data_IF_022016682075
#
_entry.id   IF_022016682075
#
_cell.length_a   1.000
_cell.length_b   1.000
_cell.length_c   1.000
_cell.angle_alpha   90.00
_cell.angle_beta   90.00
_cell.angle_gamma   90.00
#
_symmetry.space_group_name_H-M   'P 1'
#
loop_
_entity.id
_entity.type
_entity.pdbx_description
1 polymer ?
#
# COMPACT_ATOMS: atom_id res chain seq x y z
N UNK A 1 -59.47 -7.18 21.83
CA UNK A 1 -60.62 -6.88 23.26
C UNK A 1 -59.48 -8.47 23.83
N UNK A 2 -58.78 -7.67 24.67
CA UNK A 2 -58.40 -6.93 26.28
C UNK A 2 -58.25 -7.71 27.07
N UNK A 3 -57.20 -7.93 27.73
CA UNK A 3 -57.16 -8.17 28.96
C UNK A 3 -55.53 -7.87 28.76
N UNK A 4 -55.87 -6.67 29.79
CA UNK A 4 -55.06 -5.89 30.53
C UNK A 4 -55.76 -6.83 32.09
N UNK A 5 -55.33 -7.23 33.11
CA UNK A 5 -53.79 -6.70 33.99
C UNK A 5 -53.90 -7.58 35.09
N UNK A 6 -52.93 -7.71 35.91
CA UNK A 6 -52.52 -7.63 37.02
C UNK A 6 -51.14 -8.01 37.70
N UNK A 7 -50.18 -6.71 37.67
CA UNK A 7 -50.25 -6.20 39.49
C UNK A 7 -49.18 -6.93 40.24
N UNK A 8 -47.65 -6.48 40.23
CA UNK A 8 -47.19 -5.77 41.11
C UNK A 8 -46.25 -6.85 42.06
N UNK A 9 -44.68 -6.38 42.13
CA UNK A 9 -44.21 -6.90 43.52
C UNK A 9 -42.95 -6.57 43.42
N UNK A 10 -42.53 -5.43 43.81
CA UNK A 10 -40.87 -4.30 44.83
C UNK A 10 -40.83 -3.51 43.74
N UNK A 11 -41.10 -2.50 43.54
CA UNK A 11 -40.59 -1.43 44.31
C UNK A 11 -39.62 -1.05 45.13
N UNK A 12 -38.66 -0.62 45.51
CA UNK A 12 -38.01 0.16 45.78
C UNK A 12 -35.91 -0.03 45.80
N UNK A 13 -35.51 1.70 45.46
CA UNK A 13 -34.34 1.72 45.79
C UNK A 13 -32.86 1.39 44.75
N UNK A 14 -32.75 2.34 43.64
CA UNK A 14 -31.66 3.08 43.61
C UNK A 14 -32.16 4.76 43.12
N UNK A 15 -31.94 5.19 44.04
CA UNK A 15 -32.04 6.90 43.52
C UNK A 15 -31.17 7.54 42.47
N UNK A 16 -31.19 7.25 41.52
CA UNK A 16 -30.73 8.70 40.65
C UNK A 16 -31.06 8.61 39.29
N UNK A 17 -31.23 9.46 38.74
CA UNK A 17 -31.59 9.11 37.39
C UNK A 17 -31.11 8.41 36.04
N UNK A 18 -31.26 7.41 35.80
CA UNK A 18 -30.08 6.84 34.64
C UNK A 18 -31.39 7.32 33.72
N UNK A 19 -31.14 8.20 32.63
CA UNK A 19 -32.00 8.81 31.62
C UNK A 19 -32.20 7.57 30.79
N UNK A 20 -33.09 6.98 31.20
CA UNK A 20 -33.73 5.92 30.02
C UNK A 20 -34.15 6.87 28.67
N UNK A 21 -33.49 7.27 27.80
CA UNK A 21 -34.02 7.91 26.71
C UNK A 21 -34.92 6.44 25.91
N UNK A 22 -36.08 6.88 25.62
CA UNK A 22 -37.15 6.26 25.09
C UNK A 22 -36.33 5.87 23.69
N UNK A 23 -36.10 4.79 23.32
CA UNK A 23 -35.52 4.17 22.22
C UNK A 23 -36.94 4.34 21.13
N UNK A 24 -37.15 5.72 20.60
CA UNK A 24 -37.41 5.93 19.44
C UNK A 24 -36.97 5.03 18.25
N UNK A 25 -37.17 4.13 17.69
CA UNK A 25 -36.68 3.53 15.98
C UNK A 25 -36.76 4.45 15.41
N UNK A 26 -35.54 5.67 15.10
CA UNK A 26 -34.60 6.63 14.04
C UNK A 26 -34.40 5.58 13.38
N UNK A 27 -34.60 6.04 11.94
CA UNK A 27 -33.98 5.31 10.80
C UNK A 27 -33.47 6.22 10.62
N UNK A 28 -32.29 6.05 10.87
CA UNK A 28 -30.92 7.14 10.41
C UNK A 28 -30.50 6.59 9.30
N UNK A 29 -29.95 7.70 8.69
CA UNK A 29 -29.45 7.01 7.02
C UNK A 29 -27.81 6.58 6.98
N UNK A 30 -27.29 7.55 8.04
CA UNK A 30 -25.71 6.74 8.64
C UNK A 30 -25.77 6.86 10.70
N UNK A 31 -24.88 6.05 11.05
CA UNK A 31 -24.69 6.23 12.63
C UNK A 31 -23.20 5.93 12.97
N UNK A 32 -22.84 6.48 14.02
CA UNK A 32 -21.83 6.34 13.78
C UNK A 32 -21.41 5.61 15.58
N UNK A 33 -20.98 3.91 15.48
CA UNK A 33 -20.64 3.45 16.46
C UNK A 33 -19.60 2.20 16.83
N UNK A 34 -18.55 2.93 17.89
CA UNK A 34 -17.05 2.50 17.80
C UNK A 34 -16.72 3.03 17.39
N UNK A 35 -16.54 4.18 16.60
CA UNK A 35 -15.65 5.08 15.71
C UNK A 35 -16.01 4.41 14.31
N UNK A 36 -16.63 3.22 14.15
CA UNK A 36 -16.89 3.08 12.79
C UNK A 36 -18.75 3.56 12.28
N UNK A 37 -18.19 4.26 10.97
CA UNK A 37 -19.65 4.64 10.48
C UNK A 37 -20.55 3.94 9.56
N UNK A 38 -21.52 3.41 9.97
CA UNK A 38 -22.66 2.89 9.53
C UNK A 38 -22.93 3.32 8.70
N UNK A 39 -23.90 2.52 7.42
CA UNK A 39 -24.79 3.28 6.61
C UNK A 39 -25.91 2.56 6.83
N UNK A 40 -27.69 2.95 6.13
CA UNK A 40 -28.07 2.37 6.16
C UNK A 40 -28.70 0.98 5.33
N UNK A 41 -27.63 0.72 4.48
CA UNK A 41 -26.67 -0.49 3.36
C UNK A 41 -25.97 -1.24 4.45
N UNK A 42 -25.92 -1.40 5.22
CA UNK A 42 -23.93 -1.94 5.55
C UNK A 42 -23.11 -2.36 4.52
N UNK A 43 -23.38 -2.04 3.76
CA UNK A 43 -22.23 -2.25 2.73
C UNK A 43 -20.85 -1.56 3.26
N UNK A 44 -20.40 -1.17 3.88
CA UNK A 44 -19.29 -0.77 4.78
C UNK A 44 -18.30 0.38 3.87
N UNK A 45 -18.95 0.94 2.76
CA UNK A 45 -18.63 2.34 2.02
C UNK A 45 -17.80 3.31 2.69
N UNK A 46 -19.00 3.47 3.71
CA UNK A 46 -18.82 4.83 4.23
C UNK A 46 -17.68 5.03 5.83
N UNK A 47 -17.26 3.23 6.04
CA UNK A 47 -16.98 3.20 6.95
C UNK A 47 -15.18 3.05 6.02
N UNK A 48 -15.16 2.64 5.21
CA UNK A 48 -13.84 2.85 4.67
C UNK A 48 -13.47 4.54 4.15
N UNK A 49 -14.44 5.41 3.58
CA UNK A 49 -14.19 6.41 3.28
C UNK A 49 -13.89 7.34 4.31
N UNK A 50 -14.60 6.82 5.80
CA UNK A 50 -14.28 7.34 6.73
C UNK A 50 -12.48 7.08 7.35
N UNK A 51 -12.25 6.26 7.06
CA UNK A 51 -11.22 5.18 7.59
C UNK A 51 -9.80 6.07 6.44
N UNK A 52 -9.95 6.36 5.36
CA UNK A 52 -9.43 6.57 4.36
C UNK A 52 -8.98 8.17 5.05
N UNK A 53 -10.17 8.63 5.17
CA UNK A 53 -10.13 10.34 5.33
C UNK A 53 -8.96 10.65 6.68
N UNK A 54 -9.16 9.56 7.54
CA UNK A 54 -8.26 9.65 8.79
C UNK A 54 -7.01 9.18 8.77
N UNK A 55 -6.69 8.32 7.82
CA UNK A 55 -5.61 7.48 7.88
C UNK A 55 -4.76 8.91 6.93
N UNK A 56 -5.62 9.99 6.24
CA UNK A 56 -4.73 10.59 4.86
C UNK A 56 -4.47 12.06 6.16
N UNK A 57 -5.01 12.50 6.96
CA UNK A 57 -4.85 13.02 8.06
C UNK A 57 -3.53 12.50 9.08
N UNK A 58 -3.41 11.08 9.45
CA UNK A 58 -2.34 10.59 10.07
C UNK A 58 -0.94 10.58 8.96
N UNK A 59 -1.36 10.34 7.87
CA UNK A 59 -0.50 10.27 6.87
C UNK A 59 0.51 11.91 6.83
N UNK A 60 -0.11 12.74 6.89
CA UNK A 60 0.66 13.87 6.71
C UNK A 60 1.46 13.99 8.02
N UNK A 61 0.81 13.52 9.30
CA UNK A 61 1.65 14.06 10.43
C UNK A 61 2.74 13.34 10.41
N UNK A 62 2.83 11.67 10.18
CA UNK A 62 4.16 10.94 10.24
C UNK A 62 4.98 11.27 9.20
N UNK A 63 4.24 11.86 7.81
CA UNK A 63 5.28 12.09 6.94
C UNK A 63 6.16 13.59 7.84
N UNK A 64 5.71 14.82 8.58
CA UNK A 64 6.04 15.51 9.40
C UNK A 64 6.83 14.79 10.53
N UNK A 65 6.81 14.21 10.88
CA UNK A 65 7.32 13.42 11.86
C UNK A 65 8.54 12.87 11.74
N UNK A 66 8.62 12.06 10.44
CA UNK A 66 9.79 11.33 9.55
C UNK A 66 10.92 12.83 9.19
N UNK A 67 10.25 14.02 8.54
CA UNK A 67 11.27 14.38 8.10
C UNK A 67 11.82 15.18 9.13
N UNK A 68 11.30 16.01 10.26
CA UNK A 68 11.46 16.50 11.54
C UNK A 68 12.78 15.47 12.72
N UNK A 69 12.52 14.21 12.32
CA UNK A 69 13.39 13.35 13.46
C UNK A 69 14.47 12.51 11.74
N UNK A 70 14.54 12.65 10.75
CA UNK A 70 15.04 12.90 10.46
C UNK A 70 15.75 10.62 10.08
N UNK A 71 14.89 10.37 9.97
CA UNK A 71 14.63 9.36 9.78
C UNK A 71 15.41 8.83 8.67
N UNK A 72 16.59 7.84 8.80
CA UNK A 72 17.88 7.15 7.82
C UNK A 72 17.05 5.81 7.40
N UNK A 73 16.32 5.35 8.37
CA UNK A 73 16.20 3.81 7.99
C UNK A 73 14.80 3.56 8.17
N UNK A 74 14.79 2.37 6.61
CA UNK A 74 13.38 1.78 6.08
C UNK A 74 12.65 1.43 7.21
N UNK A 75 13.20 0.39 8.11
CA UNK A 75 12.48 -0.21 9.62
C UNK A 75 11.70 0.74 10.29
N UNK A 76 11.87 2.16 9.89
CA UNK A 76 11.45 2.86 11.28
C UNK A 76 10.09 3.58 10.55
N UNK A 77 10.89 3.59 9.30
CA UNK A 77 9.47 4.39 7.91
C UNK A 77 8.48 3.33 8.55
N UNK A 78 8.74 1.68 8.16
CA UNK A 78 7.74 1.11 8.12
C UNK A 78 6.82 0.85 9.29
N UNK A 79 7.91 0.91 10.83
CA UNK A 79 7.47 0.86 11.60
C UNK A 79 6.16 2.15 12.07
N UNK A 80 6.40 3.22 11.86
CA UNK A 80 5.67 4.47 11.90
C UNK A 80 4.92 4.04 11.28
N UNK A 81 4.28 3.89 10.02
CA UNK A 81 3.37 3.64 8.87
C UNK A 81 2.30 2.73 9.34
N UNK A 82 2.66 1.65 10.10
CA UNK A 82 1.74 0.54 11.13
C UNK A 82 1.11 1.19 11.79
N UNK A 83 2.59 1.69 12.71
CA UNK A 83 1.79 2.11 14.34
C UNK A 83 0.83 3.40 14.15
N UNK A 84 0.48 3.93 13.08
CA UNK A 84 0.12 5.33 12.88
C UNK A 84 -1.04 5.66 11.68
N UNK A 85 -0.53 4.87 10.49
CA UNK A 85 -1.34 5.20 9.39
C UNK A 85 -2.24 3.85 9.20
N UNK A 86 -1.47 2.24 9.30
CA UNK A 86 -2.10 1.07 9.21
C UNK A 86 -3.21 1.30 10.38
N UNK A 87 -2.89 1.04 11.61
CA UNK A 87 -3.96 1.33 12.66
C UNK A 87 -5.13 1.66 12.57
N UNK A 88 -4.79 3.03 12.04
CA UNK A 88 -6.41 4.28 11.67
C UNK A 88 -6.85 3.83 10.67
N UNK A 89 -5.95 3.01 10.00
CA UNK A 89 -6.71 2.94 8.68
C UNK A 89 -7.94 1.28 8.89
N UNK A 90 -7.23 0.23 9.03
CA UNK A 90 -7.79 -0.81 9.44
C UNK A 90 -8.29 -1.31 10.60
N UNK A 91 -8.56 -0.04 11.11
CA UNK A 91 -9.44 -0.24 12.21
C UNK A 91 -10.66 -0.72 12.41
N UNK A 92 -10.96 -1.81 12.75
CA UNK A 92 -12.34 -2.64 13.05
C UNK A 92 -12.14 -3.64 10.90
N UNK A 93 -11.38 -3.32 10.23
CA UNK A 93 -11.59 -3.35 8.98
C UNK A 93 -11.78 -4.88 8.43
N UNK A 94 -11.65 -5.45 9.72
CA UNK A 94 -12.31 -7.05 9.26
C UNK A 94 -13.57 -7.22 9.08
N UNK A 95 -14.53 -6.28 9.78
CA UNK A 95 -16.43 -6.38 9.57
C UNK A 95 -16.60 -5.87 8.28
N UNK A 96 -15.41 -4.96 7.75
CA UNK A 96 -16.41 -4.14 6.34
C UNK A 96 -15.39 -4.13 5.21
N UNK A 97 -14.19 -4.61 6.04
CA UNK A 97 -13.16 -4.37 4.49
C UNK A 97 -12.81 -4.91 3.32
N UNK A 98 -13.06 -6.34 3.68
CA UNK A 98 -13.30 -7.37 2.51
C UNK A 98 -13.28 -7.33 1.36
N UNK A 99 -14.70 -6.09 1.18
CA UNK A 99 -15.35 -5.58 -0.13
C UNK A 99 -14.49 -4.65 -0.61
N UNK A 100 -13.71 -3.61 0.17
CA UNK A 100 -13.53 -2.00 -0.15
C UNK A 100 -11.80 -2.12 0.11
N UNK A 101 -11.31 -3.40 0.03
CA UNK A 101 -9.77 -3.11 0.05
C UNK A 101 -8.79 -2.69 -1.07
N UNK A 102 -9.56 -2.79 -2.25
CA UNK A 102 -8.79 -1.47 -3.05
C UNK A 102 -8.82 -0.10 -3.20
N UNK A 103 -10.08 0.17 -1.94
CA UNK A 103 -9.77 1.48 -1.70
C UNK A 103 -8.81 1.81 -0.69
N UNK A 104 -8.56 1.16 0.23
CA UNK A 104 -8.13 0.75 1.55
C UNK A 104 -6.26 1.05 0.97
N UNK A 105 -6.22 0.26 -0.54
CA UNK A 105 -4.72 0.10 -0.47
C UNK A 105 -4.08 1.55 -0.97
N UNK A 106 -5.42 2.33 -1.99
CA UNK A 106 -5.28 3.41 -2.56
C UNK A 106 -4.57 4.63 -1.01
N UNK A 107 -4.68 3.70 -0.15
CA UNK A 107 -4.45 5.01 1.03
C UNK A 107 -3.20 4.57 1.42
N UNK A 108 -2.32 3.36 1.57
CA UNK A 108 -0.88 2.64 1.84
C UNK A 108 -0.09 3.16 0.48
N UNK A 109 -0.48 2.92 -0.52
CA UNK A 109 0.19 4.01 -1.91
C UNK A 109 0.36 4.92 -1.66
N UNK A 110 -0.25 5.62 -1.69
CA UNK A 110 -0.44 7.42 -1.40
C UNK A 110 0.48 7.99 -0.79
N UNK A 111 -0.01 7.07 0.70
CA UNK A 111 1.60 7.36 1.67
C UNK A 111 3.27 7.29 1.07
N UNK A 112 3.28 6.70 0.68
CA UNK A 112 4.20 5.60 0.04
C UNK A 112 4.53 7.05 -1.18
N UNK A 113 3.99 7.30 -2.11
CA UNK A 113 3.99 8.28 -3.24
C UNK A 113 4.45 9.37 -2.79
N UNK A 114 3.97 9.80 -1.51
CA UNK A 114 4.11 11.19 -1.33
C UNK A 114 5.42 11.07 -0.36
N UNK A 115 6.24 9.74 0.38
CA UNK A 115 6.85 9.96 1.17
C UNK A 115 8.18 10.09 -0.17
N UNK A 116 8.41 9.18 -0.89
CA UNK A 116 9.20 9.20 -2.35
C UNK A 116 9.22 10.75 -3.61
N UNK A 117 7.92 11.48 -3.13
CA UNK A 117 7.64 12.69 -4.21
C UNK A 117 7.11 11.71 -5.57
N UNK A 118 6.54 10.55 -5.41
CA UNK A 118 6.35 9.50 -7.02
C UNK A 118 4.79 10.44 -7.57
N UNK A 119 5.12 10.38 -8.56
CA UNK A 119 3.53 10.63 -9.54
C UNK A 119 2.79 9.83 -8.75
N UNK A 120 1.47 10.91 -9.01
CA UNK A 120 0.47 9.91 -8.51
C UNK A 120 0.03 8.73 -9.39
N UNK A 121 0.08 8.72 -10.95
CA UNK A 121 -0.16 7.56 -12.07
C UNK A 121 0.49 6.81 -11.65
N UNK A 122 1.86 6.83 -10.75
CA UNK A 122 2.59 5.46 -10.53
C UNK A 122 2.03 3.98 -9.88
N UNK A 123 1.94 3.40 -10.35
CA UNK A 123 1.24 1.76 -10.25
C UNK A 123 1.64 1.33 -8.41
N UNK A 124 0.53 0.82 -8.27
CA UNK A 124 0.56 0.28 -6.83
C UNK A 124 1.07 -1.07 -7.21
N UNK A 125 1.23 -2.03 -7.63
CA UNK A 125 2.01 -2.93 -7.64
C UNK A 125 3.53 -2.68 -8.04
N UNK A 126 3.77 -1.69 -8.95
CA UNK A 126 5.31 -1.43 -8.72
C UNK A 126 6.14 -1.05 -7.81
N UNK A 127 5.36 0.10 -6.87
CA UNK A 127 5.64 0.52 -5.40
C UNK A 127 5.58 -0.74 -4.57
N UNK A 128 4.63 -1.77 -4.19
CA UNK A 128 4.54 -3.00 -3.16
C UNK A 128 6.20 -3.38 -3.94
N UNK A 129 5.99 -4.03 -5.28
CA UNK A 129 7.63 -4.57 -5.75
C UNK A 129 8.65 -4.07 -5.24
N UNK A 130 8.68 -2.94 -5.26
CA UNK A 130 9.75 -2.15 -5.39
C UNK A 130 10.57 -1.70 -3.45
N UNK A 131 9.08 -1.84 -2.93
CA UNK A 131 8.88 -1.29 -1.58
C UNK A 131 9.32 -2.23 -0.21
N UNK A 132 8.83 -3.66 -1.01
CA UNK A 132 8.25 -4.94 -0.12
C UNK A 132 7.46 -5.50 0.46
N UNK A 133 6.21 -3.50 0.23
CA UNK A 133 4.99 -3.26 0.61
C UNK A 133 4.08 -5.17 0.99
N UNK A 134 3.82 -5.59 1.95
CA UNK A 134 2.77 -6.05 2.09
C UNK A 134 1.42 -5.75 1.60
N UNK A 135 0.15 -6.27 0.97
CA UNK A 135 -1.14 -5.83 0.41
C UNK A 135 -1.67 -5.30 1.15
N UNK A 136 -2.39 -4.29 1.52
CA UNK A 136 -3.94 -4.47 2.91
C UNK A 136 -4.95 -5.36 2.63
N UNK A 137 -5.38 -6.05 1.40
CA UNK A 137 -5.91 -7.11 1.09
C UNK A 137 -5.75 -8.02 2.34
N UNK A 138 -4.54 -8.66 2.32
CA UNK A 138 -3.23 -9.73 3.50
C UNK A 138 -3.62 -8.89 4.44
N UNK A 139 -3.61 -8.05 5.43
CA UNK A 139 -3.71 -7.76 7.09
C UNK A 139 -5.15 -7.36 6.93
N UNK A 140 -6.02 -7.38 6.07
CA UNK A 140 -7.87 -7.34 6.11
C UNK A 140 -8.28 -8.93 6.37
N UNK A 141 -7.88 -9.67 5.60
CA UNK A 141 -8.30 -11.18 5.66
C UNK A 141 -7.26 -11.78 6.33
N UNK A 142 -6.03 -10.87 7.44
CA UNK A 142 -5.27 -11.72 8.30
C UNK A 142 -6.62 -11.17 9.71
N UNK A 143 -6.66 -10.41 9.73
CA UNK A 143 -7.95 -9.41 10.90
C UNK A 143 -9.18 -10.77 10.66
N UNK A 144 -10.08 -10.74 9.58
CA UNK A 144 -10.52 -11.55 9.64
C UNK A 144 -10.71 -13.15 10.12
N UNK A 145 -9.93 -13.42 9.76
CA UNK A 145 -9.45 -14.83 9.92
C UNK A 145 -9.39 -14.95 11.58
N UNK A 146 -8.86 -14.27 12.22
CA UNK A 146 -8.66 -14.37 13.73
C UNK A 146 -9.92 -13.92 14.38
N UNK A 147 -11.08 -13.06 13.62
CA UNK A 147 -11.76 -13.29 14.11
C UNK A 147 -12.62 -14.00 14.16
N UNK A 148 -13.32 -14.99 12.97
CA UNK A 148 -13.50 -15.77 12.70
C UNK A 148 -13.29 -17.04 13.81
N UNK A 149 -12.04 -17.40 13.83
CA UNK A 149 -11.19 -17.95 15.18
C UNK A 149 -11.99 -17.94 16.46
N UNK A 150 -11.90 -16.69 16.60
CA UNK A 150 -12.74 -16.20 17.87
C UNK A 150 -13.93 -16.32 18.09
N UNK A 151 -14.51 -16.62 16.98
CA UNK A 151 -16.10 -16.75 16.70
C UNK A 151 -16.53 -18.10 16.76
N UNK A 152 -15.56 -18.82 16.55
CA UNK A 152 -15.38 -20.41 16.58
C UNK A 152 -15.17 -20.98 17.85
N UNK A 153 -14.70 -19.73 18.87
CA UNK A 153 -13.75 -20.60 20.48
C UNK A 153 -15.10 -20.06 20.98
N UNK A 154 -16.12 -18.98 20.60
CA UNK A 154 -17.32 -18.62 21.41
C UNK A 154 -18.47 -19.48 21.84
N UNK A 155 -18.87 -19.36 23.40
CA UNK A 155 -20.02 -20.20 23.41
C UNK A 155 -21.38 -19.88 22.69
N UNK A 156 -22.25 -20.82 22.31
CA UNK A 156 -23.26 -20.71 21.34
C UNK A 156 -24.27 -19.36 21.33
N UNK A 157 -24.62 -19.03 22.60
CA UNK A 157 -25.22 -18.38 22.87
C UNK A 157 -24.84 -16.85 22.24
N UNK A 158 -24.05 -16.50 22.40
CA UNK A 158 -23.01 -14.82 21.92
C UNK A 158 -24.09 -14.36 21.03
N UNK A 159 -24.56 -13.42 20.12
CA UNK A 159 -24.77 -13.22 19.15
C UNK A 159 -23.90 -12.95 17.81
N UNK A 160 -22.42 -12.95 18.11
CA UNK A 160 -21.53 -12.86 17.24
C UNK A 160 -21.26 -14.31 16.63
N UNK A 161 -21.53 -15.17 16.96
CA UNK A 161 -21.55 -16.56 16.79
C UNK A 161 -22.99 -16.82 16.20
N UNK A 162 -24.15 -16.54 16.45
CA UNK A 162 -25.24 -16.84 16.06
C UNK A 162 -25.35 -16.09 14.65
N UNK A 163 -25.26 -15.00 14.84
CA UNK A 163 -25.10 -13.95 13.23
C UNK A 163 -24.18 -14.60 12.20
N UNK A 164 -22.73 -15.05 12.80
CA UNK A 164 -22.14 -15.71 11.89
C UNK A 164 -22.42 -16.75 11.18
N UNK A 165 -23.20 -17.54 11.98
CA UNK A 165 -23.43 -19.32 11.25
C UNK A 165 -24.94 -18.73 10.79
N UNK A 166 -25.75 -18.28 10.76
CA UNK A 166 -26.66 -17.79 9.60
C UNK A 166 -26.36 -17.07 8.31
N UNK A 167 -24.92 -16.11 8.52
CA UNK A 167 -24.45 -16.03 7.46
C UNK A 167 -23.43 -16.92 6.91
N UNK A 168 -23.32 -17.85 7.26
CA UNK A 168 -22.73 -18.92 6.49
C UNK A 168 -23.98 -19.82 6.33
N UNK A 169 -24.57 -20.23 6.77
CA UNK A 169 -25.80 -20.96 6.04
C UNK A 169 -26.19 -20.01 4.76
N UNK A 170 -26.68 -19.19 5.03
CA UNK A 170 -27.20 -18.08 3.49
C UNK A 170 -26.10 -18.23 2.47
N UNK A 171 -24.33 -18.41 3.25
CA UNK A 171 -23.47 -18.05 2.08
C UNK A 171 -23.35 -19.37 0.81
N UNK A 172 -24.50 -20.73 1.70
CA UNK A 172 -24.57 -21.84 0.88
C UNK A 172 -25.26 -21.44 -0.02
N UNK A 173 -26.44 -20.83 -0.10
CA UNK A 173 -27.55 -20.46 -1.20
C UNK A 173 -27.29 -20.20 -2.53
N UNK A 174 -27.83 -20.33 -3.35
CA UNK A 174 -27.69 -20.27 -4.98
C UNK A 174 -27.56 -19.02 -5.76
N UNK A 175 -28.50 -17.96 -4.77
CA UNK A 175 -28.67 -16.71 -4.43
C UNK A 175 -28.15 -16.04 -3.77
N UNK A 176 -26.59 -16.24 -3.08
CA UNK A 176 -25.97 -15.53 -2.42
C UNK A 176 -25.48 -14.24 -3.41
N UNK A 177 -25.68 -13.11 -2.89
CA UNK A 177 -24.95 -12.03 -3.55
C UNK A 177 -23.40 -11.69 -2.38
N UNK A 178 -22.27 -11.78 -2.78
CA UNK A 178 -21.10 -11.43 -2.04
C UNK A 178 -21.47 -9.92 -1.62
N UNK A 179 -21.48 -9.36 -2.24
CA UNK A 179 -22.27 -8.02 -2.17
C UNK A 179 -22.23 -7.75 -0.29
N UNK A 180 -23.23 -8.25 -0.04
CA UNK A 180 -24.67 -8.35 0.65
C UNK A 180 -23.73 -9.51 2.03
N UNK A 181 -23.39 -10.40 1.79
CA UNK A 181 -22.95 -11.49 2.77
C UNK A 181 -21.45 -11.41 2.69
N UNK A 182 -21.33 -11.00 4.02
CA UNK A 182 -20.04 -11.28 4.75
C UNK A 182 -18.60 -12.63 4.15
N UNK A 183 -19.84 -13.52 5.24
CA UNK A 183 -19.63 -14.76 4.84
C UNK A 183 -19.21 -15.71 3.39
N UNK A 184 -20.03 -14.69 2.28
CA UNK A 184 -19.58 -15.90 1.23
C UNK A 184 -18.30 -14.72 0.88
N UNK A 185 -18.07 -13.35 1.14
CA UNK A 185 -16.63 -12.17 0.76
C UNK A 185 -15.46 -13.24 1.53
N UNK A 186 -15.64 -13.73 2.71
CA UNK A 186 -14.35 -14.61 3.14
C UNK A 186 -14.01 -15.38 2.50
N UNK A 187 -15.16 -16.50 2.26
CA UNK A 187 -15.38 -17.96 1.18
C UNK A 187 -14.57 -17.37 0.17
N UNK A 188 -15.03 -16.69 -0.57
CA UNK A 188 -14.11 -16.20 -1.83
C UNK A 188 -13.08 -16.35 -2.01
N UNK A 189 -12.37 -15.91 -0.44
CA UNK A 189 -10.57 -15.21 -0.65
C UNK A 189 -10.21 -17.16 0.00
N UNK A 190 -10.73 -18.00 0.84
CA UNK A 190 -10.84 -19.72 0.86
C UNK A 190 -10.44 -20.04 -0.72
N UNK A 191 -11.45 -19.90 -1.76
CA UNK A 191 -11.27 -20.14 -2.53
C UNK A 191 -10.20 -19.88 -3.08
N UNK A 192 -10.01 -18.66 -3.33
CA UNK A 192 -8.79 -18.28 -4.28
C UNK A 192 -7.28 -18.68 -3.40
N UNK A 193 -7.44 -18.99 -2.23
CA UNK A 193 -6.08 -19.82 -1.92
C UNK A 193 -6.44 -21.38 -1.63
N UNK A 194 -7.34 -21.81 -2.13
CA UNK A 194 -7.40 -23.50 -2.08
C UNK A 194 -7.82 -23.42 -0.79
N UNK A 195 -8.69 -23.20 -0.05
CA UNK A 195 -9.03 -23.90 1.61
C UNK A 195 -10.08 -23.95 1.65
N UNK A 196 -11.06 -24.30 0.19
CA UNK A 196 -12.60 -23.96 0.77
C UNK A 196 -12.75 -25.06 1.49
N UNK A 197 -12.28 -26.15 1.97
CA UNK A 197 -12.55 -27.69 2.63
C UNK A 197 -12.56 -27.00 3.91
N UNK A 198 -12.00 -26.28 4.84
CA UNK A 198 -12.43 -25.35 5.91
C UNK A 198 -13.60 -24.80 6.13
N UNK A 199 -14.04 -24.23 4.88
CA UNK A 199 -15.76 -24.19 4.88
C UNK A 199 -16.51 -24.79 5.17
N UNK A 200 -16.63 -26.04 5.11
CA UNK A 200 -17.47 -27.57 5.38
C UNK A 200 -17.22 -27.46 6.94
N UNK A 201 -15.48 -27.55 7.04
CA UNK A 201 -15.75 -28.07 8.59
C UNK A 201 -14.97 -27.05 9.28
N UNK A 202 -16.21 -26.38 9.88
CA UNK A 202 -15.84 -24.93 11.04
C UNK A 202 -15.31 -25.54 12.14
N UNK A 203 -14.21 -26.11 12.55
CA UNK A 203 -13.31 -26.36 13.90
C UNK A 203 -12.36 -25.49 13.38
N UNK A 204 -12.54 -25.07 14.75
CA UNK A 204 -11.20 -23.84 15.21
C UNK A 204 -10.12 -24.29 15.05
N UNK A 205 -9.98 -25.88 15.49
CA UNK A 205 -8.23 -25.78 15.82
C UNK A 205 -7.62 -26.46 14.11
N UNK A 206 -8.22 -27.06 13.52
CA UNK A 206 -8.21 -27.42 12.23
C UNK A 206 -7.65 -25.82 11.25
N UNK A 207 -8.64 -24.91 11.60
CA UNK A 207 -8.21 -23.71 11.13
C UNK A 207 -6.94 -23.00 12.16
N UNK A 208 -6.83 -23.42 13.32
CA UNK A 208 -5.51 -22.88 13.54
C UNK A 208 -4.42 -23.32 13.12
N UNK A 209 -4.40 -25.20 12.77
CA UNK A 209 -3.55 -25.71 12.44
C UNK A 209 -2.64 -25.46 10.72
N UNK A 210 -3.94 -24.67 10.10
CA UNK A 210 -3.87 -24.50 8.98
C UNK A 210 -3.50 -22.85 8.43
N UNK A 211 -3.09 -21.84 9.71
CA UNK A 211 -3.11 -20.73 9.61
C UNK A 211 -1.71 -20.28 8.99
N UNK A 212 -0.56 -20.60 9.46
CA UNK A 212 0.83 -20.81 8.67
C UNK A 212 0.70 -21.06 7.18
N UNK A 213 0.51 -22.23 6.93
CA UNK A 213 0.31 -22.62 5.21
C UNK A 213 -0.77 -21.79 4.65
N UNK A 214 -1.86 -21.24 5.05
CA UNK A 214 -2.67 -20.71 4.09
C UNK A 214 -1.99 -18.85 3.94
N UNK A 215 -1.72 -18.35 4.79
CA UNK A 215 -0.85 -17.10 5.00
C UNK A 215 0.16 -17.06 4.06
N UNK A 216 1.06 -17.68 4.38
CA UNK A 216 1.82 -18.43 3.45
C UNK A 216 2.12 -18.23 1.78
N UNK A 217 1.09 -19.20 1.58
CA UNK A 217 0.71 -19.02 0.41
C UNK A 217 -0.40 -18.36 -0.22
N UNK A 218 -0.92 -17.14 0.64
CA UNK A 218 -1.51 -16.09 -0.26
C UNK A 218 -0.48 -15.34 0.12
N UNK A 219 0.08 -14.95 0.68
CA UNK A 219 1.36 -14.14 0.76
C UNK A 219 2.12 -14.06 -1.00
N UNK A 220 2.51 -15.48 -1.16
CA UNK A 220 3.30 -16.36 -2.60
C UNK A 220 2.09 -15.27 -3.56
N UNK A 221 0.79 -15.67 -3.30
CA UNK A 221 0.05 -15.56 -4.67
C UNK A 221 -0.10 -14.21 -4.61
N UNK A 222 -0.21 -13.17 -3.51
CA UNK A 222 -0.61 -11.94 -3.51
C UNK A 222 1.08 -11.34 -4.59
N UNK A 223 1.94 -11.30 -4.43
CA UNK A 223 3.68 -11.31 -4.85
C UNK A 223 3.64 -12.01 -6.06
N UNK A 224 3.13 -13.17 -6.95
CA UNK A 224 3.28 -14.00 -8.05
C UNK A 224 2.10 -12.83 -8.77
N UNK A 225 0.81 -12.31 -8.16
CA UNK A 225 0.27 -11.58 -9.25
C UNK A 225 0.40 -9.88 -9.37
N UNK A 226 1.43 -9.16 -8.05
CA UNK A 226 2.19 -7.72 -8.94
C UNK A 226 3.21 -8.17 -9.82
N UNK A 227 4.01 -9.33 -9.80
CA UNK A 227 5.01 -9.84 -10.50
C UNK A 227 4.33 -9.61 -12.04
N UNK A 228 3.42 -10.79 -12.03
CA UNK A 228 2.74 -10.64 -13.28
C UNK A 228 2.26 -9.30 -13.65
N UNK A 229 2.13 -8.27 -13.55
CA UNK A 229 0.96 -7.36 -13.70
C UNK A 229 2.61 -6.67 -13.84
N UNK A 230 3.70 -6.80 -13.19
CA UNK A 230 4.93 -5.57 -13.79
C UNK A 230 5.58 -6.17 -15.42
N UNK A 231 5.13 -7.66 -15.53
CA UNK A 231 5.72 -8.62 -16.76
C UNK A 231 5.13 -7.60 -18.15
N UNK A 232 3.89 -7.99 -17.27
CA UNK A 232 2.80 -7.49 -18.44
C UNK A 232 2.62 -5.85 -19.00
N UNK A 233 3.05 -5.44 -18.15
CA UNK A 233 2.80 -3.63 -17.92
C UNK A 233 3.82 -3.29 -18.59
N UNK A 234 3.88 -2.42 -19.86
CA UNK A 234 4.74 -1.58 -20.51
C UNK A 234 4.88 0.03 -19.82
N UNK A 235 4.39 0.27 -18.54
CA UNK A 235 4.37 1.63 -17.91
C UNK A 235 5.78 2.19 -17.67
N UNK A 236 6.93 1.36 -17.01
CA UNK A 236 8.08 1.80 -16.88
C UNK A 236 8.97 1.69 -17.78
N UNK A 237 9.57 2.50 -17.87
CA UNK A 237 11.09 2.83 -18.77
C UNK A 237 11.77 2.08 -18.46
N UNK A 238 12.28 1.39 -16.85
CA UNK A 238 13.65 0.47 -16.73
C UNK A 238 12.61 -0.84 -16.46
N UNK A 239 13.42 -1.82 -16.98
CA UNK A 239 13.03 -2.99 -16.76
C UNK A 239 13.71 -3.60 -15.29
N UNK A 240 13.48 -3.79 -14.46
CA UNK A 240 14.13 -4.59 -13.34
C UNK A 240 12.98 -6.00 -12.87
N UNK A 241 13.99 -7.02 -12.41
CA UNK A 241 13.57 -8.59 -12.16
C UNK A 241 13.41 -8.76 -10.45
N UNK A 242 12.30 -8.62 -9.99
CA UNK A 242 12.01 -8.86 -8.61
C UNK A 242 11.61 -9.99 -8.58
N UNK A 243 12.49 -10.65 -7.01
CA UNK A 243 12.01 -11.87 -6.81
C UNK A 243 11.14 -12.44 -6.31
N UNK A 244 10.62 -13.55 -5.79
CA UNK A 244 9.40 -14.17 -5.46
C UNK A 244 8.81 -13.91 -3.96
N UNK A 245 10.42 -13.20 -3.08
CA UNK A 245 10.37 -13.20 -1.85
C UNK A 245 9.52 -11.57 -2.07
N UNK A 246 8.93 -11.60 -0.49
CA UNK A 246 8.16 -9.89 -0.18
C UNK A 246 9.54 -9.34 0.85
N UNK A 247 10.51 -8.46 -0.52
CA UNK A 247 11.70 -7.84 0.38
C UNK A 247 11.46 -7.03 -0.82
N UNK A 248 11.59 -5.75 0.33
CA UNK A 248 12.13 -4.23 -0.71
C UNK A 248 13.88 -4.39 -1.77
N UNK A 249 13.80 -3.69 -2.61
CA UNK A 249 14.89 -3.29 -3.40
C UNK A 249 15.99 -3.12 -2.27
N UNK A 250 17.12 -4.05 -2.64
CA UNK A 250 18.10 -3.72 -1.46
C UNK A 250 18.81 -2.22 -0.99
N UNK A 251 18.92 -1.49 -1.95
CA UNK A 251 19.29 -0.14 -1.56
C UNK A 251 18.49 1.02 -0.78
N UNK A 252 17.25 0.37 -0.79
CA UNK A 252 16.46 0.62 0.52
C UNK A 252 16.59 0.67 1.76
N UNK A 253 17.40 -0.40 2.10
CA UNK A 253 17.55 -0.82 3.72
C UNK A 253 18.76 -0.36 3.81
N UNK A 254 19.62 0.40 2.95
CA UNK A 254 20.99 1.36 2.84
C UNK A 254 20.48 2.71 4.17
N UNK A 255 21.08 3.10 5.28
CA UNK A 255 21.07 4.03 6.19
C UNK A 255 21.67 5.40 5.13
N UNK A 256 20.52 6.07 4.76
CA UNK A 256 20.90 7.47 4.00
C UNK A 256 20.01 7.91 3.77
N UNK A 257 20.54 9.80 3.37
CA UNK A 257 19.83 10.87 3.14
C UNK A 257 18.22 10.59 2.51
N UNK A 258 16.99 10.75 2.83
CA UNK A 258 15.76 10.42 1.82
C UNK A 258 16.03 10.64 0.50
N UNK A 259 16.72 11.95 -0.31
CA UNK A 259 16.72 12.38 -1.05
C UNK A 259 17.73 11.76 -2.08
N UNK A 260 18.68 10.87 -1.49
CA UNK A 260 19.41 9.45 -2.16
C UNK A 260 18.47 8.46 -2.83
N UNK A 261 17.40 8.17 -1.97
CA UNK A 261 16.28 7.32 -2.10
C UNK A 261 15.52 7.99 -2.77
N UNK A 262 14.83 8.60 -3.03
CA UNK A 262 13.81 9.26 -3.45
C UNK A 262 14.28 9.78 -5.25
N UNK A 263 15.70 9.92 -5.35
CA UNK A 263 16.20 9.85 -6.78
C UNK A 263 16.28 8.37 -7.40
N UNK A 264 16.85 7.24 -7.02
CA UNK A 264 16.87 6.47 -6.66
C UNK A 264 15.76 5.35 -7.40
N UNK A 265 14.74 5.47 -6.62
CA UNK A 265 12.92 5.35 -6.88
C UNK A 265 12.58 5.83 -7.78
N UNK A 266 12.56 7.33 -7.62
CA UNK A 266 11.80 7.98 -8.79
C UNK A 266 12.70 7.44 -10.47
N UNK A 267 13.55 6.90 -10.36
CA UNK A 267 14.39 6.44 -11.45
C UNK A 267 13.89 4.91 -11.95
N UNK A 268 14.26 4.36 -10.70
CA UNK A 268 13.54 3.04 -11.25
C UNK A 268 12.31 2.67 -11.66
N UNK A 269 11.41 3.84 -10.96
CA UNK A 269 10.35 3.72 -11.43
C UNK A 269 9.51 4.78 -12.19
N UNK A 270 10.29 5.01 -13.24
CA UNK A 270 10.39 6.42 -14.33
C UNK A 270 9.06 5.88 -15.35
N UNK A 271 8.50 6.38 -15.52
CA UNK A 271 7.53 6.28 -16.58
C UNK A 271 7.48 6.85 -18.07
N UNK A 272 6.64 5.78 -19.38
CA UNK A 272 7.30 6.75 -20.67
C UNK A 272 6.41 7.97 -20.33
N UNK A 273 5.96 9.10 -19.54
CA UNK A 273 5.01 9.96 -19.54
C UNK A 273 6.18 11.01 -19.53
N UNK A 274 6.43 10.96 -18.28
CA UNK A 274 6.96 12.25 -17.05
C UNK A 274 8.14 11.71 -16.47
N UNK A 275 9.13 11.69 -16.42
CA UNK A 275 9.91 11.86 -15.07
C UNK A 275 10.26 12.94 -14.01
N UNK A 276 9.62 13.00 -12.97
CA UNK A 276 10.42 14.46 -12.11
C UNK A 276 10.99 14.31 -10.95
N UNK A 277 12.22 14.93 -10.89
CA UNK A 277 12.72 14.76 -9.95
C UNK A 277 12.73 16.10 -9.07
N UNK A 278 12.84 15.98 -7.56
CA UNK A 278 13.28 17.48 -6.80
C UNK A 278 14.30 17.22 -6.38
N UNK A 279 15.43 18.46 -6.91
CA UNK A 279 16.47 18.21 -6.34
C UNK A 279 16.58 20.04 -5.84
N UNK A 280 17.11 19.85 -4.45
CA UNK A 280 17.28 21.26 -3.96
C UNK A 280 15.58 22.32 -3.76
N UNK A 281 15.92 22.74 -4.29
CA UNK A 281 14.47 23.64 -4.51
C UNK A 281 13.72 23.63 -5.74
N UNK A 282 14.55 23.32 -6.52
CA UNK A 282 14.15 23.06 -8.15
C UNK A 282 13.55 21.43 -8.60
N UNK A 283 12.27 21.68 -9.47
CA UNK A 283 11.81 21.01 -10.01
C UNK A 283 12.18 20.58 -11.33
N UNK A 284 13.00 19.39 -11.70
CA UNK A 284 13.27 18.92 -12.75
C UNK A 284 12.17 18.72 -13.91
N UNK A 285 11.85 18.42 -14.85
CA UNK A 285 10.81 17.58 -15.57
C UNK A 285 11.30 16.92 -17.07
N UNK A 286 11.57 15.74 -17.06
CA UNK A 286 12.34 14.88 -18.12
C UNK A 286 11.06 13.93 -19.03
N UNK A 287 10.34 14.55 -20.08
CA UNK A 287 9.70 14.02 -21.26
C UNK A 287 10.40 13.35 -21.88
N UNK A 288 10.40 11.69 -21.93
CA UNK A 288 10.70 10.71 -23.18
C UNK A 288 10.50 11.18 -24.49
N UNK A 289 9.43 11.50 -24.88
CA UNK A 289 8.74 11.99 -26.03
C UNK A 289 9.63 13.70 -26.36
N UNK A 290 10.41 14.47 -25.74
CA UNK A 290 10.89 15.63 -26.01
C UNK A 290 12.55 15.36 -26.51
N UNK A 291 13.20 15.63 -27.90
CA UNK A 291 14.79 15.86 -27.39
C UNK A 291 15.41 16.23 -26.64
N UNK A 292 16.45 15.88 -26.75
CA UNK A 292 17.51 15.89 -25.69
C UNK A 292 18.20 17.66 -25.73
N UNK A 293 17.68 18.55 -24.85
CA UNK A 293 18.40 20.11 -25.23
C UNK A 293 20.22 20.42 -24.67
N UNK A 294 20.62 19.21 -23.91
CA UNK A 294 21.54 19.30 -23.78
C UNK A 294 22.55 18.75 -24.90
N UNK A 295 22.03 17.82 -25.56
CA UNK A 295 22.94 17.24 -26.43
C UNK A 295 22.60 17.50 -28.13
N UNK A 296 24.26 17.44 -28.64
CA UNK A 296 23.11 17.86 -30.08
C UNK A 296 22.91 16.16 -31.12
N UNK A 297 22.62 15.42 -30.64
CA UNK A 297 22.36 14.10 -31.01
C UNK A 297 20.80 14.27 -31.21
N UNK A 298 20.01 14.77 -30.84
CA UNK A 298 18.75 14.82 -30.98
C UNK A 298 17.95 13.74 -30.40
N UNK A 299 18.09 12.83 -29.66
CA UNK A 299 18.14 11.77 -28.94
C UNK A 299 17.02 11.72 -27.92
N UNK A 300 16.08 11.19 -27.58
CA UNK A 300 14.95 11.25 -26.92
C UNK A 300 15.46 11.18 -25.33
N UNK A 301 14.97 12.54 -24.79
CA UNK A 301 15.17 13.15 -23.06
C UNK A 301 14.87 11.62 -22.23
N UNK A 302 14.73 10.02 -22.64
CA UNK A 302 14.69 8.85 -21.50
C UNK A 302 15.52 9.24 -20.33
N UNK A 303 14.97 7.75 -19.75
CA UNK A 303 16.22 7.79 -18.88
C UNK A 303 17.13 6.79 -19.50
N UNK A 304 17.08 6.40 -20.43
CA UNK A 304 18.47 5.41 -21.07
C UNK A 304 19.55 6.23 -21.66
N UNK A 305 18.96 7.53 -22.15
CA UNK A 305 19.60 8.64 -22.89
C UNK A 305 20.84 9.28 -21.45
N UNK A 306 19.62 9.74 -20.48
CA UNK A 306 20.10 10.27 -19.34
C UNK A 306 21.42 9.43 -18.86
N UNK A 307 21.19 7.97 -18.27
CA UNK A 307 22.25 7.39 -17.53
C UNK A 307 23.33 7.04 -18.48
N UNK A 308 23.05 6.86 -19.84
CA UNK A 308 24.16 5.90 -20.41
C UNK A 308 24.54 6.73 -21.86
N UNK A 309 24.10 7.01 -22.47
CA UNK A 309 23.83 7.67 -24.24
C UNK A 309 24.63 8.84 -24.31
N UNK A 310 23.79 10.07 -23.27
CA UNK A 310 24.07 11.55 -23.60
C UNK A 310 25.82 11.54 -23.88
N UNK A 311 26.15 12.42 -24.58
CA UNK A 311 27.92 12.84 -24.33
C UNK A 311 27.79 13.57 -23.46
N UNK A 312 27.07 14.68 -23.48
CA UNK A 312 27.04 15.82 -22.58
C UNK A 312 27.77 15.51 -20.99
N UNK A 313 26.95 14.06 -20.88
CA UNK A 313 26.79 13.41 -19.04
C UNK A 313 28.15 12.55 -19.06
N UNK A 314 29.05 12.22 -19.99
CA UNK A 314 29.92 11.44 -20.53
C UNK A 314 30.95 11.70 -19.36
N UNK A 315 31.73 13.05 -18.99
CA UNK A 315 32.30 12.80 -17.80
C UNK A 315 31.87 13.06 -16.04
N UNK A 316 30.76 12.88 -15.97
CA UNK A 316 29.86 13.13 -14.64
C UNK A 316 30.09 11.15 -14.48
N UNK A 317 29.72 10.65 -15.96
CA UNK A 317 29.19 9.08 -15.54
C UNK A 317 30.42 7.88 -15.28
N UNK A 318 31.68 9.03 -16.36
CA UNK A 318 33.22 8.26 -15.98
C UNK A 318 33.77 8.48 -14.54
N UNK A 319 33.31 9.46 -13.72
CA UNK A 319 33.14 10.04 -12.38
C UNK A 319 32.57 9.27 -11.41
N UNK A 320 31.63 9.19 -11.76
CA UNK A 320 29.97 8.71 -10.31
C UNK A 320 29.92 6.81 -11.14
N UNK A 321 29.52 6.59 -11.91
CA UNK A 321 29.02 5.60 -12.38
C UNK A 321 29.57 4.33 -12.77
N UNK A 322 31.12 4.62 -13.41
CA UNK A 322 31.75 3.74 -14.11
C UNK A 322 33.37 4.00 -13.37
N UNK A 323 33.56 4.59 -11.86
CA UNK A 323 34.59 4.29 -11.46
C UNK A 323 35.17 3.11 -10.85
N UNK A 324 35.26 1.79 -11.39
CA UNK A 324 35.86 1.10 -10.97
C UNK A 324 35.94 -0.28 -11.89
N UNK A 325 35.96 -0.40 -13.18
CA UNK A 325 36.86 -1.22 -14.39
C UNK A 325 37.39 -0.88 -15.17
N UNK A 326 38.98 -0.77 -14.79
CA UNK A 326 39.96 -0.39 -15.87
C UNK A 326 40.31 -2.21 -16.35
N UNK A 327 39.01 -2.53 -17.18
CA UNK A 327 38.77 -3.19 -18.39
C UNK A 327 38.38 -2.28 -19.34
N UNK A 328 39.63 -2.28 -19.91
CA UNK A 328 39.65 -1.42 -21.90
C UNK A 328 38.73 -2.19 -22.56
N UNK A 329 38.14 -3.77 -22.32
CA UNK A 329 37.06 -3.92 -22.48
C UNK A 329 35.78 -3.85 -22.85
N UNK A 330 35.43 -2.93 -21.43
CA UNK A 330 33.80 -2.55 -20.59
C UNK A 330 33.22 -1.85 -22.01
N UNK A 331 31.88 -3.14 -21.83
CA UNK A 331 30.63 -3.14 -22.46
C UNK A 331 29.80 -1.98 -22.17
N UNK A 332 29.35 -1.32 -22.89
CA UNK A 332 28.37 -0.27 -22.69
C UNK A 332 27.25 -0.56 -21.55
N UNK A 333 27.43 -0.23 -20.25
CA UNK A 333 26.48 -0.65 -19.42
C UNK A 333 25.63 -0.09 -19.44
N UNK A 334 24.17 -1.29 -19.38
CA UNK A 334 22.65 -1.12 -19.74
C UNK A 334 22.57 -0.12 -18.53
N UNK A 335 21.22 0.26 -18.26
CA UNK A 335 20.22 1.19 -17.66
C UNK A 335 20.00 0.56 -16.41
N UNK A 336 20.06 -1.28 -16.39
CA UNK A 336 19.71 -2.03 -15.19
C UNK A 336 20.91 -2.17 -14.61
N UNK A 337 22.33 -1.86 -15.19
CA UNK A 337 23.66 -2.17 -14.21
C UNK A 337 23.58 -0.65 -13.74
N UNK A 338 22.97 0.30 -13.95
CA UNK A 338 23.32 1.78 -13.46
C UNK A 338 22.38 1.50 -12.33
N UNK A 339 21.32 1.13 -11.94
CA UNK A 339 19.90 0.99 -11.10
C UNK A 339 20.59 -0.34 -10.25
N UNK A 340 21.32 -1.01 -10.86
CA UNK A 340 21.52 -2.31 -9.77
C UNK A 340 22.23 -1.58 -8.17
N UNK A 341 21.40 -1.17 -7.62
CA UNK A 341 22.05 -0.23 -6.08
C UNK A 341 21.87 -1.40 -5.53
N UNK A 342 23.13 -1.55 -4.63
CA UNK A 342 23.20 -2.65 -3.25
C UNK A 342 23.49 -1.72 -2.31
N UNK A 343 24.25 -0.94 -2.63
CA UNK A 343 25.53 -0.33 -0.98
C UNK A 343 25.14 1.17 -1.38
N UNK A 344 25.51 1.52 0.38
CA UNK A 344 25.34 3.18 0.19
C UNK A 344 25.97 3.91 -0.23
N UNK A 345 26.91 3.42 -1.34
CA UNK A 345 28.25 3.76 -1.80
C UNK A 345 27.33 4.29 -3.92
N UNK A 346 26.74 3.48 -3.16
CA UNK A 346 26.17 3.11 -5.34
C UNK A 346 24.86 4.46 -5.09
N UNK A 347 24.14 4.75 -3.86
CA UNK A 347 23.00 5.48 -3.90
C UNK A 347 24.21 6.90 -4.22
N UNK A 348 25.32 7.05 -2.91
CA UNK A 348 25.71 7.97 -3.06
C UNK A 348 26.55 8.45 -4.46
N UNK A 349 26.80 7.70 -5.13
CA UNK A 349 27.12 7.70 -6.78
C UNK A 349 26.49 8.49 -7.86
N UNK A 350 25.03 7.86 -7.53
CA UNK A 350 23.75 7.79 -8.22
C UNK A 350 23.52 9.56 -8.43
N UNK A 351 23.61 9.70 -6.38
CA UNK A 351 22.60 10.86 -6.42
C UNK A 351 23.33 11.86 -7.26
N UNK A 352 25.11 11.88 -6.83
CA UNK A 352 25.90 12.80 -7.06
C UNK A 352 26.37 13.16 -8.50
N UNK A 353 26.33 11.90 -9.50
CA UNK A 353 25.54 12.17 -10.83
C UNK A 353 24.25 12.82 -11.30
N UNK A 354 23.55 12.59 -10.92
CA UNK A 354 22.28 13.43 -11.34
C UNK A 354 22.22 14.39 -10.45
N UNK A 355 22.79 14.73 -9.70
CA UNK A 355 23.36 15.98 -8.93
C UNK A 355 23.66 17.12 -10.09
N UNK A 356 24.72 16.47 -10.40
CA UNK A 356 25.65 17.48 -11.61
C UNK A 356 24.88 17.28 -13.18
N UNK A 357 24.09 16.49 -13.76
CA UNK A 357 23.41 16.59 -14.55
C UNK A 357 22.39 17.28 -14.53
N UNK A 358 21.57 17.70 -13.54
CA UNK A 358 20.30 18.72 -13.10
C UNK A 358 20.69 20.03 -13.01
N UNK A 359 22.26 19.89 -12.87
CA UNK A 359 22.79 21.66 -12.80
C UNK A 359 23.19 21.57 -14.18
N UNK A 360 23.62 20.61 -14.83
CA UNK A 360 23.73 21.12 -16.57
C UNK A 360 22.62 21.81 -17.11
N UNK A 361 21.29 20.79 -16.80
CA UNK A 361 19.74 21.49 -17.35
C UNK A 361 19.71 22.63 -16.67
N UNK A 362 19.81 22.85 -15.56
CA UNK A 362 19.49 24.21 -14.93
C UNK A 362 20.09 25.20 -15.69
N UNK A 363 21.62 25.10 -16.26
CA UNK A 363 22.31 26.47 -17.01
C UNK A 363 21.39 26.34 -18.67
N UNK A 364 21.16 25.53 -19.03
CA UNK A 364 20.69 25.06 -20.21
C UNK A 364 19.36 25.91 -20.51
N UNK A 365 18.13 25.42 -19.68
CA UNK A 365 16.57 25.91 -19.05
C UNK A 365 16.99 27.80 -19.21
N UNK A 366 18.15 28.32 -18.14
CA UNK A 366 18.12 29.31 -18.09
C UNK A 366 18.91 30.37 -19.38
N UNK A 367 19.38 29.47 -19.87
CA UNK A 367 19.88 30.08 -21.24
C UNK A 367 18.71 30.41 -22.68
N UNK A 368 17.02 29.86 -21.78
CA UNK A 368 15.87 29.90 -22.94
C UNK A 368 15.08 30.80 -23.35
N UNK A 369 15.35 31.84 -21.51
CA UNK A 369 14.28 32.83 -20.93
C UNK A 369 14.90 34.44 -21.93
N UNK A 370 14.63 34.43 -22.91
CA UNK A 370 15.24 36.10 -23.48
C UNK A 370 14.93 37.18 -22.75
#
# INVERSE_FOLDING_TARGET
>A
MSWMSDTMGIESRLTSPVNMIHMEHIVVSSCTYLGVVFSGSLSGRKAAESAISRAAIASLQTLNILAKGKADSWNTVCKLFYITIATTLLYSAHLWGLRHHQMLEKAQENFFKRLFLLPRCTPGYALRLELGLTPVKYKIFQQAWRWILKILDMTGHRYPRIAFFRLHKLSLGENCDPKYNWAAQFYQILKETGHEDLWENLNSQTWKDREYRLFKNYAKKLRKEDIAKWTASTFCQCRHTYGPKLEPAKYIKARCPINWLRMSINLRLANNFKLRLKHESNVYTFDPNIQCMSCNNRNYENVQHVLVECPTYTPFRNKFLFTATADENAKEKTVSECLDLHTKGDLKNLYYYMSNVLAVLYLCDDYQDP
#
